data_IF_960363591807
#
_entry.id   IF_960363591807
#
_cell.length_a   1.000
_cell.length_b   1.000
_cell.length_c   1.000
_cell.angle_alpha   90.00
_cell.angle_beta   90.00
_cell.angle_gamma   90.00
#
_symmetry.space_group_name_H-M   'P 1'
#
loop_
_entity.id
_entity.type
_entity.pdbx_description
1 polymer ?
#
# COMPACT_ATOMS: atom_id res chain seq x y z
N UNK A 1 34.90 1.66 -14.86
CA UNK A 1 34.89 0.77 -13.16
C UNK A 1 33.02 0.46 -12.87
N UNK A 2 32.74 -0.70 -13.61
CA UNK A 2 31.41 -0.99 -13.47
C UNK A 2 31.01 -0.92 -12.32
N UNK A 3 29.86 -0.47 -11.73
CA UNK A 3 28.65 -1.18 -9.94
C UNK A 3 27.86 -1.94 -11.01
N UNK A 4 28.17 -3.23 -10.77
CA UNK A 4 27.23 -3.99 -11.36
C UNK A 4 26.31 -4.92 -10.30
N UNK A 5 25.26 -5.36 -10.46
CA UNK A 5 24.75 -6.65 -9.36
C UNK A 5 24.12 -5.60 -7.89
N UNK A 6 22.62 -5.66 -8.29
CA UNK A 6 21.61 -6.16 -7.39
C UNK A 6 19.88 -6.01 -8.46
N UNK A 7 20.16 -6.68 -9.20
CA UNK A 7 19.27 -7.23 -10.19
C UNK A 7 18.67 -8.38 -10.35
N UNK A 8 18.72 -9.46 -9.41
CA UNK A 8 18.61 -10.39 -9.86
C UNK A 8 17.61 -11.55 -8.23
N UNK A 9 16.33 -10.66 -8.97
CA UNK A 9 15.39 -11.65 -7.89
C UNK A 9 14.26 -11.60 -7.75
N UNK A 10 13.48 -10.39 -8.56
CA UNK A 10 12.30 -9.75 -8.86
C UNK A 10 12.04 -10.85 -9.60
N UNK A 11 11.33 -12.25 -9.67
CA UNK A 11 10.80 -13.73 -10.31
C UNK A 11 9.25 -12.82 -11.01
N UNK A 12 9.41 -12.35 -11.71
CA UNK A 12 8.41 -12.54 -13.48
C UNK A 12 6.81 -12.31 -13.05
N UNK A 13 6.41 -12.05 -12.10
CA UNK A 13 4.82 -11.58 -11.20
C UNK A 13 4.99 -10.09 -11.50
N UNK A 14 5.29 -9.35 -12.45
CA UNK A 14 4.77 -7.75 -12.26
C UNK A 14 3.07 -7.66 -12.39
N UNK A 15 2.51 -7.78 -11.47
CA UNK A 15 1.19 -7.43 -11.44
C UNK A 15 0.46 -6.25 -11.84
N UNK A 16 0.31 -6.44 -13.36
CA UNK A 16 0.22 -5.10 -14.44
C UNK A 16 -1.42 -4.69 -13.63
N UNK A 17 -1.44 -3.81 -12.51
CA UNK A 17 -2.61 -3.54 -11.70
C UNK A 17 -2.89 -2.17 -12.69
N UNK A 18 -3.66 -2.24 -13.41
CA UNK A 18 -4.04 -0.46 -14.26
C UNK A 18 -4.48 0.14 -12.92
N UNK A 19 -3.55 0.90 -12.85
CA UNK A 19 -3.83 2.12 -11.67
C UNK A 19 -5.07 3.12 -12.20
N UNK A 20 -5.75 3.10 -11.90
CA UNK A 20 -7.22 4.02 -11.70
C UNK A 20 -6.80 4.99 -11.09
N UNK A 21 -6.92 6.35 -11.56
CA UNK A 21 -6.95 7.42 -10.37
C UNK A 21 -8.25 7.84 -10.12
N UNK A 22 -8.75 7.88 -9.50
CA UNK A 22 -10.15 8.14 -8.51
C UNK A 22 -10.67 9.92 -8.61
N UNK A 23 -9.33 10.85 -9.07
CA UNK A 23 -9.23 12.26 -9.33
C UNK A 23 -10.22 12.95 -8.21
N UNK A 24 -9.98 11.99 -6.98
CA UNK A 24 -10.28 12.46 -5.64
C UNK A 24 -9.45 12.68 -4.76
N UNK A 25 -8.34 13.32 -4.97
CA UNK A 25 -7.81 13.53 -3.78
C UNK A 25 -7.37 13.62 -2.64
N UNK A 26 -7.03 13.29 -1.62
CA UNK A 26 -7.11 13.42 0.22
C UNK A 26 -6.31 14.66 0.31
N UNK A 27 -6.79 15.45 1.19
CA UNK A 27 -5.01 16.48 2.10
C UNK A 27 -4.91 15.80 3.34
N UNK A 28 -3.80 15.61 3.64
CA UNK A 28 -3.27 15.23 4.66
C UNK A 28 -3.08 16.29 5.94
N UNK A 29 -3.38 16.66 7.16
CA UNK A 29 -2.42 16.85 7.96
C UNK A 29 -0.79 16.72 7.99
N UNK A 30 -0.27 17.84 8.66
CA UNK A 30 1.26 17.78 8.79
C UNK A 30 1.51 16.38 9.42
N UNK A 31 1.02 16.12 10.44
CA UNK A 31 1.31 14.65 10.97
C UNK A 31 0.34 13.63 11.23
N UNK A 32 -0.10 13.80 10.07
CA UNK A 32 -1.13 12.67 9.53
C UNK A 32 -0.19 11.62 8.43
N UNK A 33 0.05 10.04 8.75
CA UNK A 33 0.46 9.11 8.30
C UNK A 33 -0.35 7.84 8.20
N UNK A 34 -0.14 7.51 6.26
CA UNK A 34 -1.61 6.11 5.93
C UNK A 34 0.16 4.65 6.93
N UNK A 35 -0.43 3.93 7.60
CA UNK A 35 -0.05 2.97 7.72
C UNK A 35 -0.87 2.05 7.29
N UNK A 36 -0.59 0.78 7.07
CA UNK A 36 -1.69 -0.91 7.08
C UNK A 36 -0.16 -1.52 7.03
N UNK A 37 -0.30 -2.68 8.01
CA UNK A 37 0.27 -4.16 8.40
C UNK A 37 -0.35 -5.59 7.31
N UNK A 38 0.70 -6.12 6.72
CA UNK A 38 -0.46 -6.83 6.61
C UNK A 38 0.77 -8.40 6.93
N UNK A 39 0.46 -10.04 7.29
CA UNK A 39 1.02 -10.80 7.32
C UNK A 39 1.55 -11.58 6.16
N UNK A 40 2.10 -12.61 6.40
CA UNK A 40 3.05 -13.91 4.88
C UNK A 40 1.94 -14.01 4.01
N UNK A 41 1.01 -14.37 4.43
CA UNK A 41 -0.24 -14.41 3.17
C UNK A 41 -0.80 -13.10 3.06
N UNK A 42 -0.11 -11.93 3.11
CA UNK A 42 -1.18 -10.90 2.48
C UNK A 42 -2.14 -10.12 3.20
N UNK A 43 -2.49 -11.21 4.02
CA UNK A 43 -4.17 -10.44 4.95
C UNK A 43 -3.46 -9.08 5.57
N UNK A 44 -4.79 -8.53 5.36
CA UNK A 44 -4.18 -7.00 6.69
C UNK A 44 -4.16 -7.58 7.87
N UNK A 45 -3.49 -7.36 8.87
CA UNK A 45 -3.11 -7.19 10.68
C UNK A 45 -3.90 -6.09 11.42
N UNK A 46 -3.21 -4.86 10.67
CA UNK A 46 -3.20 -3.63 11.50
C UNK A 46 -3.63 -2.90 10.48
N UNK A 47 -4.72 -1.64 10.55
CA UNK A 47 -4.64 -0.11 9.74
C UNK A 47 -4.38 0.83 10.87
N UNK A 48 -4.09 2.08 10.67
CA UNK A 48 -4.43 3.12 11.14
C UNK A 48 -5.43 4.25 10.64
N UNK A 49 -6.10 4.48 11.63
CA UNK A 49 -7.76 5.93 11.40
C UNK A 49 -7.55 5.69 10.16
N UNK A 50 -6.42 6.86 9.93
CA UNK A 50 -6.31 7.47 8.37
C UNK A 50 -6.46 6.78 7.55
N UNK A 51 -6.02 5.98 7.25
CA UNK A 51 -5.82 4.39 6.26
C UNK A 51 -7.58 4.44 6.36
N UNK A 52 -8.63 3.89 7.29
CA UNK A 52 -9.43 3.18 7.45
C UNK A 52 -10.00 4.50 6.71
N UNK A 53 -10.07 5.99 7.22
CA UNK A 53 -10.83 6.86 6.80
C UNK A 53 -10.96 7.61 5.22
N UNK A 54 -9.69 7.05 4.52
CA UNK A 54 -9.30 7.53 3.14
C UNK A 54 -9.78 6.51 2.74
N UNK A 55 -9.11 5.06 2.77
CA UNK A 55 -9.95 3.36 2.04
C UNK A 55 -11.37 3.62 1.79
N UNK A 56 -12.09 4.33 2.08
CA UNK A 56 -13.65 4.02 2.10
C UNK A 56 -14.22 2.80 2.49
N UNK A 57 -13.32 1.56 3.09
CA UNK A 57 -13.94 0.59 3.74
C UNK A 57 -13.97 0.53 5.10
N UNK A 58 -15.25 -0.19 5.99
CA UNK A 58 -15.23 -0.40 7.19
C UNK A 58 -14.01 -0.56 7.77
N UNK A 59 -13.81 -0.39 8.72
CA UNK A 59 -12.40 -1.30 10.31
C UNK A 59 -13.02 -2.78 9.89
N UNK A 60 -14.29 -3.45 10.45
CA UNK A 60 -14.65 -4.71 10.06
C UNK A 60 -14.08 -5.36 8.36
N UNK A 61 -14.10 -4.85 7.86
CA UNK A 61 -13.84 -5.20 6.81
C UNK A 61 -12.21 -5.12 6.11
N UNK A 62 -11.48 -4.42 6.51
CA UNK A 62 -10.44 -4.42 7.12
C UNK A 62 -9.16 -5.49 7.44
N UNK A 63 -9.73 -5.88 8.74
CA UNK A 63 -8.98 -6.51 9.82
C UNK A 63 -9.51 -7.95 10.10
#
# INVERSE_FOLDING_TARGET
MQQRLIAEGLSREAISMAICISGSGHNFRDNEIIVSKTDLQGRMTFCSDVFIRISGYAEAELV
#
